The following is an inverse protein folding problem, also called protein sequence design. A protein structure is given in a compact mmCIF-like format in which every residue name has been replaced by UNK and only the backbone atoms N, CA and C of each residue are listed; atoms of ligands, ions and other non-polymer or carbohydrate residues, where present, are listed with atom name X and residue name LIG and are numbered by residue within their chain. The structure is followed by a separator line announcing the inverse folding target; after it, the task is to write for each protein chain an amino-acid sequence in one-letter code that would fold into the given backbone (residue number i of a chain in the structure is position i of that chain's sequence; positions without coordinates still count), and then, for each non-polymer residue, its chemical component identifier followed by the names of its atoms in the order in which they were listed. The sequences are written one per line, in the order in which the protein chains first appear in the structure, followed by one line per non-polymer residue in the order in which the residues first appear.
data_IF_941365031017
#
_entry.id   IF_941365031017
#
_cell.length_a   1.000
_cell.length_b   1.000
_cell.length_c   1.000
_cell.angle_alpha   90.00
_cell.angle_beta   90.00
_cell.angle_gamma   90.00
#
_symmetry.space_group_name_H-M   'P 1'
#
loop_
_entity.id
_entity.type
_entity.pdbx_description
1 polymer ?
#
# COMPACT_ATOMS: atom_id res chain seq x y z
N UNK A 1 -8.83 10.84 -6.53
CA UNK A 1 -9.91 12.35 -6.06
C UNK A 1 -9.43 12.11 -4.80
N UNK A 2 -9.53 14.07 -4.52
CA UNK A 2 -8.94 14.00 -3.24
C UNK A 2 -10.35 14.59 -2.59
N UNK A 3 -10.18 13.42 -1.11
CA UNK A 3 -11.56 13.42 -0.47
C UNK A 3 -10.98 14.49 1.54
N UNK A 4 -11.69 15.49 1.73
CA UNK A 4 -11.65 15.90 2.77
C UNK A 4 -12.53 15.66 3.61
N UNK A 5 -11.50 14.77 4.97
CA UNK A 5 -12.19 14.29 6.17
C UNK A 5 -12.19 15.54 7.33
N UNK A 6 -13.37 15.54 8.05
CA UNK A 6 -13.34 16.56 9.60
C UNK A 6 -14.07 15.79 9.87
N UNK A 7 -13.28 15.86 11.14
CA UNK A 7 -13.42 15.13 13.02
C UNK A 7 -13.89 16.55 13.79
N UNK A 8 -14.18 15.81 14.55
CA UNK A 8 -14.28 16.33 15.68
C UNK A 8 -13.99 15.97 16.85
N UNK A 9 -12.74 16.21 17.71
CA UNK A 9 -12.24 15.45 18.41
C UNK A 9 -13.06 14.91 20.04
N UNK A 10 -13.37 13.97 20.45
CA UNK A 10 -14.27 13.56 21.58
C UNK A 10 -13.52 13.51 22.80
N UNK A 11 -13.88 13.99 23.80
CA UNK A 11 -13.49 13.87 25.50
C UNK A 11 -12.86 12.16 25.08
N UNK A 12 -13.18 11.36 24.99
CA UNK A 12 -11.88 10.14 25.48
C UNK A 12 -10.80 10.00 24.66
N UNK A 13 -10.52 11.12 23.72
CA UNK A 13 -9.58 11.21 22.45
C UNK A 13 -8.61 12.20 23.09
N UNK A 14 -8.85 12.77 24.35
CA UNK A 14 -7.77 14.18 24.55
C UNK A 14 -6.30 13.79 24.84
N UNK A 15 -6.28 14.46 24.99
CA UNK A 15 -4.41 14.51 24.79
C UNK A 15 -3.79 13.61 24.14
N UNK A 16 -4.37 12.68 23.31
CA UNK A 16 -3.57 11.52 22.79
C UNK A 16 -2.82 12.27 20.94
N UNK A 17 -2.25 11.83 20.83
CA UNK A 17 -1.44 12.13 19.35
C UNK A 17 -2.48 12.20 18.00
N UNK A 18 -2.49 12.96 17.31
CA UNK A 18 -3.34 13.30 15.89
C UNK A 18 -2.92 11.98 15.25
N UNK A 19 -2.01 11.32 14.82
CA UNK A 19 -1.81 10.51 14.01
C UNK A 19 -2.22 8.97 14.28
N UNK A 20 -2.18 8.62 15.65
CA UNK A 20 -3.04 7.82 16.02
C UNK A 20 -4.65 7.17 16.02
N UNK A 21 -5.19 8.93 15.98
CA UNK A 21 -6.31 9.18 16.26
C UNK A 21 -6.91 8.97 14.68
N UNK A 22 -6.15 9.63 13.67
CA UNK A 22 -6.88 9.82 12.40
C UNK A 22 -6.50 8.07 12.00
N UNK A 23 -5.78 7.26 12.35
CA UNK A 23 -5.48 6.15 12.27
C UNK A 23 -6.46 5.38 12.44
N UNK A 24 -7.50 5.04 13.33
CA UNK A 24 -8.07 4.76 13.88
C UNK A 24 -9.87 4.81 13.53
N UNK A 25 -9.58 6.03 12.73
CA UNK A 25 -11.20 6.58 12.66
C UNK A 25 -11.18 6.63 11.04
N UNK A 26 -9.93 6.59 10.67
CA UNK A 26 -9.78 6.13 8.89
C UNK A 26 -9.29 5.16 8.79
N UNK A 27 -9.90 3.80 8.27
CA UNK A 27 -10.24 2.65 8.17
C UNK A 27 -9.33 2.38 6.77
N UNK A 28 -9.13 3.22 5.95
CA UNK A 28 -9.09 2.74 4.94
C UNK A 28 -7.35 3.37 4.50
N UNK A 29 -6.87 3.86 4.94
CA UNK A 29 -5.56 4.60 5.55
C UNK A 29 -4.69 4.25 6.27
N UNK A 30 -3.18 3.85 5.97
CA UNK A 30 -2.52 3.52 7.01
C UNK A 30 -1.94 4.57 7.55
N UNK A 31 -1.33 4.36 8.90
CA UNK A 31 -0.84 5.06 9.65
C UNK A 31 0.78 5.97 8.93
N UNK A 32 1.34 4.87 8.19
CA UNK A 32 2.25 5.44 7.75
C UNK A 32 1.63 6.85 6.57
N UNK A 33 0.66 6.64 5.70
CA UNK A 33 0.48 8.13 5.16
C UNK A 33 -0.44 8.72 5.68
N UNK A 34 -1.02 8.78 6.83
CA UNK A 34 -1.51 9.80 7.61
C UNK A 34 -0.08 10.51 8.26
N UNK A 35 0.99 10.10 8.62
CA UNK A 35 2.00 10.86 8.88
C UNK A 35 2.81 11.52 7.64
N UNK A 36 2.40 11.07 6.61
CA UNK A 36 3.20 11.80 5.23
C UNK A 36 1.97 12.95 4.86
N UNK A 37 0.55 12.62 5.34
CA UNK A 37 -0.09 13.72 4.49
C UNK A 37 0.37 14.70 5.87
N UNK A 38 0.59 14.38 6.92
CA UNK A 38 0.75 15.54 8.24
C UNK A 38 2.02 16.50 8.10
N UNK A 39 3.27 15.50 7.56
CA UNK A 39 4.22 16.12 7.07
C UNK A 39 4.03 17.45 5.74
N UNK A 40 2.93 17.05 4.88
CA UNK A 40 2.98 17.59 3.88
C UNK A 40 1.74 19.00 4.06
N UNK A 41 1.80 18.63 5.27
CA UNK A 41 0.57 20.23 5.64
C UNK A 41 -0.48 20.09 5.18
N UNK A 42 -0.99 18.80 4.81
CA UNK A 42 -2.19 18.19 4.82
C UNK A 42 -3.35 18.35 5.87
N UNK A 43 -2.79 18.57 6.78
CA UNK A 43 -3.64 18.29 8.17
C UNK A 43 -3.83 19.97 8.93
N UNK A 44 -4.77 20.24 9.31
CA UNK A 44 -5.67 21.28 10.04
C UNK A 44 -6.20 20.91 11.02
N UNK A 45 -5.56 21.49 12.17
CA UNK A 45 -6.20 21.60 13.60
C UNK A 45 -6.88 23.21 13.88
N UNK A 46 -8.31 23.37 14.49
CA UNK A 46 -8.70 24.61 14.65
C UNK A 46 -8.32 25.84 12.89
N UNK A 47 -8.50 25.13 12.09
CA UNK A 47 -7.86 25.88 10.96
C UNK A 47 -6.42 26.16 10.46
N UNK A 48 -5.70 25.69 11.17
CA UNK A 48 -4.04 25.97 11.86
C UNK A 48 -3.31 24.69 11.17
N UNK A 49 -2.37 24.77 10.45
CA UNK A 49 -1.43 23.76 9.51
C UNK A 49 -0.55 23.40 10.59
N UNK A 50 -0.90 21.71 10.76
CA UNK A 50 0.02 21.08 11.70
C UNK A 50 0.83 20.21 10.70
N UNK A 51 1.98 19.93 11.24
CA UNK A 51 3.16 19.43 10.69
C UNK A 51 3.13 18.09 11.47
N UNK A 52 3.35 18.30 12.65
CA UNK A 52 3.83 17.47 13.44
C UNK A 52 3.15 16.05 13.94
N UNK A 53 3.31 14.95 13.55
CA UNK A 53 1.86 13.81 13.36
C UNK A 53 2.01 13.27 15.63
N UNK A 54 3.31 13.76 15.61
CA UNK A 54 3.19 13.15 17.30
C UNK A 54 2.59 14.55 17.97
N UNK A 55 1.31 15.50 17.05
CA UNK A 55 0.72 16.46 18.33
C UNK A 55 -0.51 16.03 18.79
N UNK A 56 -0.27 16.61 20.16
CA UNK A 56 -1.82 16.14 21.39
C UNK A 56 -2.83 17.15 20.50
N UNK A 57 -4.11 16.30 20.69
CA UNK A 57 -5.07 16.99 20.30
C UNK A 57 -6.15 17.05 21.49
N UNK A 58 -6.65 18.19 21.72
CA UNK A 58 -7.51 18.61 22.75
C UNK A 58 -9.23 18.45 22.79
N UNK A 59 -10.06 18.29 23.45
CA UNK A 59 -11.69 17.69 23.36
C UNK A 59 -11.96 18.72 22.28
N UNK A 60 -12.85 18.93 21.28
CA UNK A 60 -13.53 20.04 20.88
C UNK A 60 -13.02 20.62 19.72
N UNK A 61 -11.45 19.94 19.33
CA UNK A 61 -10.66 20.69 18.61
C UNK A 61 -11.01 19.87 16.89
N UNK A 62 -11.72 20.91 16.19
CA UNK A 62 -11.66 20.64 14.72
C UNK A 62 -10.76 20.41 13.93
N UNK A 63 -10.46 18.43 13.20
CA UNK A 63 -9.80 18.73 12.28
C UNK A 63 -9.84 18.03 11.53
N UNK A 64 -9.57 18.60 10.06
CA UNK A 64 -9.64 18.72 8.76
C UNK A 64 -8.06 17.91 7.87
N UNK A 65 -8.68 17.06 7.47
CA UNK A 65 -7.28 16.02 6.60
C UNK A 65 -7.54 16.15 5.31
N UNK A 66 -6.39 16.50 4.43
CA UNK A 66 -6.73 16.39 3.04
C UNK A 66 -6.38 15.15 2.53
N UNK A 67 -7.43 13.98 2.03
CA UNK A 67 -6.48 12.26 1.61
C UNK A 67 -5.99 12.79 0.41
N UNK A 68 -5.42 12.75 -0.56
CA UNK A 68 -4.64 12.55 -1.89
C UNK A 68 -5.39 10.78 -1.95
N UNK A 69 -6.00 9.94 -2.42
CA UNK A 69 -5.87 9.06 -2.82
C UNK A 69 -5.10 9.07 -3.81
N UNK A 70 -4.35 7.91 -3.73
CA UNK A 70 -3.24 7.82 -4.20
C UNK A 70 -4.23 6.84 -5.17
N UNK A 71 -4.11 6.69 -6.66
CA UNK A 71 -4.58 5.91 -8.10
C UNK A 71 -3.57 4.68 -7.49
N UNK A 72 -4.14 3.19 -6.96
CA UNK A 72 -4.23 2.27 -6.97
C UNK A 72 -2.86 2.12 -8.47
N UNK A 73 -1.83 1.38 -8.22
CA UNK A 73 -0.72 1.73 -9.17
C UNK A 73 -1.25 0.23 -9.91
N UNK A 74 -1.99 0.24 -11.10
CA UNK A 74 -2.76 -0.69 -11.59
C UNK A 74 -1.37 -1.30 -11.98
N UNK A 75 -1.11 -3.07 -11.21
CA UNK A 75 0.40 -3.79 -12.23
C UNK A 75 -0.53 -4.04 -13.66
N UNK A 76 0.14 -3.63 -14.38
CA UNK A 76 -0.24 -4.33 -16.30
C UNK A 76 0.80 -5.41 -16.35
N UNK A 77 -0.05 -6.32 -16.97
CA UNK A 77 0.11 -7.47 -17.60
C UNK A 77 1.70 -7.16 -18.35
N UNK A 78 2.72 -7.67 -18.34
CA UNK A 78 3.98 -7.78 -19.60
C UNK A 78 4.68 -9.44 -19.78
N UNK A 79 4.55 -9.40 -20.99
CA UNK A 79 5.41 -10.65 -21.23
C UNK A 79 6.72 -10.56 -20.50
N UNK A 80 7.29 -11.21 -20.44
CA UNK A 80 8.47 -11.96 -19.66
C UNK A 80 8.68 -12.86 -19.38
N UNK A 81 9.29 -13.89 -19.48
CA UNK A 81 10.04 -15.13 -19.99
C UNK A 81 10.31 -15.96 -18.17
N UNK A 82 9.37 -16.96 -18.06
CA UNK A 82 8.95 -17.30 -16.83
C UNK A 82 9.61 -19.05 -16.96
N UNK A 83 11.07 -18.81 -15.91
CA UNK A 83 11.52 -20.73 -16.00
C UNK A 83 10.81 -21.35 -15.20
N UNK A 84 9.48 -21.99 -15.57
CA UNK A 84 8.55 -22.83 -14.95
C UNK A 84 9.30 -24.36 -15.26
N UNK A 85 9.05 -24.63 -13.75
CA UNK A 85 10.03 -25.90 -13.17
C UNK A 85 8.91 -26.80 -13.12
N UNK A 86 7.59 -26.41 -12.44
CA UNK A 86 6.44 -27.26 -12.21
C UNK A 86 5.13 -26.25 -12.35
N UNK A 87 3.99 -26.75 -13.14
CA UNK A 87 2.70 -26.83 -13.07
C UNK A 87 1.50 -27.15 -13.27
N UNK A 88 0.28 -27.17 -12.22
CA UNK A 88 -0.66 -28.00 -12.13
C UNK A 88 -1.95 -27.12 -12.26
N UNK A 89 -2.96 -27.34 -12.04
CA UNK A 89 -4.01 -27.05 -11.84
C UNK A 89 -4.03 -25.77 -10.40
N UNK A 90 -3.65 -25.90 -9.45
CA UNK A 90 -3.38 -25.17 -8.00
C UNK A 90 -2.43 -24.27 -7.81
N UNK A 91 -0.87 -24.90 -8.38
CA UNK A 91 0.51 -24.03 -8.26
C UNK A 91 1.32 -24.16 -9.39
N UNK A 92 2.02 -23.35 -9.18
CA UNK A 92 3.54 -22.98 -10.15
C UNK A 92 4.45 -22.55 -9.04
N UNK A 93 5.73 -23.46 -9.43
CA UNK A 93 6.40 -23.52 -9.27
C UNK A 93 7.30 -22.58 -9.98
N UNK A 94 8.53 -21.47 -10.14
CA UNK A 94 8.98 -20.75 -10.87
C UNK A 94 10.51 -20.83 -10.12
N UNK A 95 11.72 -20.79 -11.21
CA UNK A 95 12.68 -20.59 -11.02
C UNK A 95 13.40 -19.31 -11.08
N UNK A 96 13.31 -18.61 -9.93
CA UNK A 96 12.90 -16.88 -10.44
C UNK A 96 14.57 -17.01 -10.35
N UNK A 97 15.15 -15.71 -11.79
CA UNK A 97 16.65 -15.62 -11.97
C UNK A 97 16.94 -14.34 -10.58
N UNK A 98 17.73 -14.08 -11.09
CA UNK A 98 18.66 -13.01 -10.05
C UNK A 98 18.56 -11.88 -10.87
N UNK A 99 18.05 -10.45 -10.30
CA UNK A 99 17.85 -9.25 -10.94
C UNK A 99 16.37 -9.17 -11.10
N UNK A 100 15.52 -10.07 -10.52
CA UNK A 100 13.93 -10.24 -10.96
C UNK A 100 13.33 -9.93 -9.53
N UNK A 101 12.83 -8.94 -9.55
CA UNK A 101 11.62 -8.60 -8.50
C UNK A 101 10.14 -9.01 -8.63
N UNK A 102 10.20 -9.38 -7.53
CA UNK A 102 8.53 -10.15 -7.22
C UNK A 102 7.72 -9.41 -7.46
N UNK A 103 7.46 -8.02 -7.01
CA UNK A 103 6.56 -7.41 -6.54
C UNK A 103 6.62 -6.13 -7.10
N UNK A 104 5.83 -5.15 -7.94
CA UNK A 104 6.27 -3.61 -8.40
C UNK A 104 6.15 -3.02 -6.66
N UNK A 105 7.48 -1.94 -7.15
CA UNK A 105 7.61 -1.28 -5.62
C UNK A 105 8.37 0.14 -6.35
N UNK A 106 8.92 0.66 -5.47
CA UNK A 106 10.13 1.86 -5.64
C UNK A 106 10.96 1.32 -6.66
N UNK A 107 11.36 2.08 -7.53
CA UNK A 107 11.80 1.99 -8.87
C UNK A 107 11.54 0.77 -9.89
N UNK A 108 11.01 0.26 -9.35
CA UNK A 108 10.61 -0.99 -10.08
C UNK A 108 8.68 -1.74 -10.33
N UNK A 109 8.39 -0.61 -11.36
CA UNK A 109 6.73 -0.53 -11.48
C UNK A 109 6.39 -2.03 -12.69
N UNK A 110 7.19 -2.03 -13.53
CA UNK A 110 7.13 -2.44 -14.62
C UNK A 110 7.51 -4.01 -15.43
N UNK A 111 8.61 -4.00 -14.50
CA UNK A 111 9.10 -5.69 -15.13
C UNK A 111 9.73 -6.63 -14.06
N UNK A 112 8.32 -6.81 -13.02
CA UNK A 112 8.28 -7.63 -12.22
C UNK A 112 7.57 -9.06 -11.87
N UNK A 113 7.85 -10.17 -11.64
CA UNK A 113 7.39 -11.30 -11.52
C UNK A 113 5.59 -11.14 -11.46
N UNK A 114 5.29 -10.62 -10.81
CA UNK A 114 3.46 -10.29 -10.74
C UNK A 114 3.06 -9.72 -12.73
N UNK A 115 4.02 -8.73 -13.37
CA UNK A 115 3.47 -8.36 -14.37
C UNK A 115 3.39 -10.03 -15.31
N UNK A 116 4.40 -10.84 -15.22
CA UNK A 116 4.80 -11.64 -16.03
C UNK A 116 3.99 -13.22 -15.93
N UNK A 117 3.60 -12.59 -14.71
CA UNK A 117 2.27 -13.94 -14.53
C UNK A 117 0.79 -13.43 -14.86
N UNK A 118 0.62 -11.95 -14.42
CA UNK A 118 -0.72 -11.64 -14.94
C UNK A 118 -0.58 -11.58 -16.47
N UNK A 119 0.45 -11.48 -17.16
CA UNK A 119 0.81 -12.14 -18.60
C UNK A 119 -0.30 -13.21 -19.32
N UNK A 120 0.15 -14.48 -18.33
CA UNK A 120 0.54 -15.37 -18.98
C UNK A 120 -0.89 -16.18 -18.33
N UNK A 121 -1.14 -15.64 -17.25
CA UNK A 121 -2.25 -16.76 -16.72
C UNK A 121 -3.51 -15.47 -16.46
N UNK A 122 -3.54 -14.64 -16.64
CA UNK A 122 -4.83 -13.17 -17.05
C UNK A 122 -5.73 -13.51 -15.37
N UNK A 123 -6.49 -13.79 -15.96
CA UNK A 123 -7.42 -13.60 -14.60
C UNK A 123 -7.42 -14.55 -13.65
N UNK A 124 -6.90 -16.02 -14.08
CA UNK A 124 -6.41 -17.54 -12.94
C UNK A 124 -5.77 -17.34 -12.26
N UNK A 125 -5.41 -16.30 -11.79
CA UNK A 125 -4.47 -16.43 -10.27
C UNK A 125 -5.29 -16.01 -9.46
N UNK A 126 -5.17 -16.66 -8.04
CA UNK A 126 -5.59 -16.50 -6.84
C UNK A 126 -5.85 -14.85 -6.41
N UNK A 127 -6.68 -14.54 -5.92
CA UNK A 127 -6.92 -12.80 -5.21
C UNK A 127 -6.72 -13.19 -3.97
N UNK A 128 -6.54 -14.06 -3.39
CA UNK A 128 -6.78 -14.21 -1.94
C UNK A 128 -5.63 -12.92 -1.02
N UNK A 129 -4.67 -12.93 -1.56
CA UNK A 129 -3.75 -11.75 -1.14
C UNK A 129 -3.87 -10.30 -1.42
N UNK A 130 -5.42 -10.00 -1.80
CA UNK A 130 -5.40 -9.15 -3.08
C UNK A 130 -4.99 -8.49 -4.46
N UNK A 131 -5.90 -7.68 -5.37
CA UNK A 131 -5.78 -7.27 -6.46
C UNK A 131 -4.06 -7.03 -6.56
N UNK A 132 -3.44 -6.41 -5.92
CA UNK A 132 -1.59 -5.97 -5.67
C UNK A 132 -0.73 -6.88 -6.09
N UNK A 133 -1.37 -8.16 -5.82
CA UNK A 133 -0.33 -9.69 -5.30
C UNK A 133 -1.01 -10.83 -5.60
N UNK A 134 -1.59 -10.98 -6.70
CA UNK A 134 -2.25 -12.43 -7.46
C UNK A 134 -1.45 -13.53 -7.38
N UNK A 135 -1.63 -14.53 -6.67
CA UNK A 135 -1.35 -15.78 -6.61
C UNK A 135 0.17 -15.90 -6.17
N UNK A 136 0.63 -15.08 -5.41
CA UNK A 136 2.02 -14.74 -4.36
C UNK A 136 1.63 -15.16 -3.61
N UNK A 137 2.30 -16.33 -2.93
CA UNK A 137 1.87 -16.69 -1.70
C UNK A 137 3.79 -16.28 -0.89
N UNK A 138 4.49 -16.08 -1.25
CA UNK A 138 5.98 -15.85 -0.71
C UNK A 138 6.57 -14.93 -1.47
N UNK A 139 7.79 -14.71 -1.40
CA UNK A 139 8.98 -13.79 -1.60
C UNK A 139 10.29 -14.01 -1.56
N UNK A 140 11.45 -13.85 -2.76
CA UNK A 140 12.58 -13.81 -2.53
C UNK A 140 13.21 -12.52 -2.87
N UNK A 141 14.32 -12.33 -2.30
CA UNK A 141 14.77 -10.75 -2.68
C UNK A 141 15.47 -10.78 -4.35
N UNK A 142 15.25 -9.00 -4.75
CA UNK A 142 15.58 -8.84 -5.84
C UNK A 142 16.93 -10.10 -6.85
N UNK A 143 17.97 -9.68 -5.60
CA UNK A 143 19.34 -10.47 -6.25
C UNK A 143 19.16 -11.75 -5.68
N UNK A 144 18.56 -12.60 -5.41
CA UNK A 144 18.06 -14.09 -5.16
C UNK A 144 17.97 -14.15 -5.64
N UNK A 145 18.28 -15.95 -6.55
CA UNK A 145 17.95 -16.69 -7.11
C UNK A 145 17.12 -18.17 -6.74
N UNK A 146 16.26 -18.52 -7.26
CA UNK A 146 15.78 -19.67 -6.91
C UNK A 146 14.49 -20.47 -6.58
N UNK A 147 13.85 -21.47 -6.28
CA UNK A 147 12.67 -21.67 -6.59
C UNK A 147 11.26 -20.31 -5.44
N UNK A 148 10.40 -20.40 -6.31
CA UNK A 148 9.52 -19.75 -5.85
C UNK A 148 8.04 -20.37 -6.11
#
# INVERSE_FOLDING_TARGET
MNKTIKLLVEKKDHNKRVDLILSKKINFITRTYIKKLIENSQLEINKKIVKTPATKIKTNDEIVINVIEKKESKVLPKEIDLNIIFEDDDLIVINKPKGLVVHPGAGNFKNTLVNALMFKYKNNLSNLNGKIRPGIVHRIDKNTSGLL
#
